data_IF_254070941556
#
_entry.id   IF_254070941556
#
_cell.length_a   1.000
_cell.length_b   1.000
_cell.length_c   1.000
_cell.angle_alpha   90.00
_cell.angle_beta   90.00
_cell.angle_gamma   90.00
#
_symmetry.space_group_name_H-M   'P 1'
#
loop_
_entity.id
_entity.type
_entity.pdbx_description
1 polymer ?
#
# COMPACT_ATOMS: atom_id res chain seq x y z
N UNK A 1 -30.64 -36.56 15.27
CA UNK A 1 -30.26 -35.10 15.66
C UNK A 1 -31.00 -34.33 14.75
N UNK A 2 -31.66 -33.53 15.58
CA UNK A 2 -32.27 -32.27 14.75
C UNK A 2 -32.04 -31.01 15.15
N UNK A 3 -31.02 -30.42 14.29
CA UNK A 3 -30.64 -29.28 14.32
C UNK A 3 -31.39 -28.18 14.54
N UNK A 4 -30.74 -27.02 15.36
CA UNK A 4 -31.20 -26.14 16.45
C UNK A 4 -30.14 -24.50 15.44
N UNK A 5 -30.48 -24.48 14.69
CA UNK A 5 -29.48 -23.75 13.94
C UNK A 5 -30.24 -22.14 13.30
N UNK A 6 -32.02 -22.50 13.41
CA UNK A 6 -32.41 -21.26 13.46
C UNK A 6 -33.29 -20.51 14.18
N UNK A 7 -32.64 -19.27 14.97
CA UNK A 7 -33.13 -18.54 15.51
C UNK A 7 -34.72 -18.65 16.36
N UNK A 8 -34.24 -19.15 17.95
CA UNK A 8 -34.93 -19.48 19.09
C UNK A 8 -35.53 -17.87 18.92
N UNK A 9 -36.97 -17.42 18.81
CA UNK A 9 -37.91 -16.37 18.88
C UNK A 9 -37.64 -16.11 20.56
N UNK A 10 -37.29 -14.71 20.49
CA UNK A 10 -37.17 -14.06 21.84
C UNK A 10 -38.43 -14.06 22.58
N UNK A 11 -38.26 -14.51 24.09
CA UNK A 11 -39.70 -13.98 23.98
C UNK A 11 -40.48 -12.96 24.58
N UNK A 12 -41.21 -12.67 23.95
CA UNK A 12 -42.25 -11.53 23.88
C UNK A 12 -41.71 -10.91 25.46
N UNK A 13 -41.09 -9.92 25.45
CA UNK A 13 -40.44 -9.38 26.88
C UNK A 13 -41.97 -8.20 26.92
N UNK A 14 -41.76 -8.52 28.06
CA UNK A 14 -42.87 -7.73 28.67
C UNK A 14 -42.38 -6.27 28.28
N UNK A 15 -43.51 -5.49 27.38
CA UNK A 15 -43.11 -4.28 27.12
C UNK A 15 -43.71 -3.32 28.16
N UNK A 16 -42.75 -2.88 28.98
CA UNK A 16 -42.88 -1.75 30.15
C UNK A 16 -43.00 -0.67 29.48
N UNK A 17 -44.46 -0.28 29.12
CA UNK A 17 -44.72 1.20 28.65
C UNK A 17 -44.49 1.84 30.29
N UNK A 18 -43.36 2.55 30.08
CA UNK A 18 -43.08 3.35 30.47
C UNK A 18 -44.43 3.89 31.25
N UNK A 19 -44.78 5.08 32.32
CA UNK A 19 -46.01 6.04 32.31
C UNK A 19 -45.64 7.27 31.89
N UNK A 20 -44.70 7.56 31.18
CA UNK A 20 -44.20 8.83 30.70
C UNK A 20 -44.46 9.49 29.44
N UNK A 21 -44.62 10.59 29.59
CA UNK A 21 -46.18 11.09 27.74
C UNK A 21 -44.89 11.09 27.15
N UNK A 22 -45.22 11.20 25.91
CA UNK A 22 -44.58 11.53 24.30
C UNK A 22 -43.47 12.14 24.46
N UNK A 23 -43.54 13.56 25.01
CA UNK A 23 -42.94 14.70 24.99
C UNK A 23 -41.77 14.26 25.96
N UNK A 24 -41.19 13.35 27.13
CA UNK A 24 -40.90 12.95 28.21
C UNK A 24 -39.62 12.00 27.37
N UNK A 25 -40.74 11.22 26.49
CA UNK A 25 -39.88 10.00 25.77
C UNK A 25 -38.79 10.39 25.10
N UNK A 26 -39.27 11.73 24.06
CA UNK A 26 -38.39 12.64 22.92
C UNK A 26 -37.56 13.03 23.62
N UNK A 27 -37.60 14.02 24.92
CA UNK A 27 -36.55 14.30 25.68
C UNK A 27 -35.88 13.33 25.94
N UNK A 28 -35.96 12.22 26.43
CA UNK A 28 -34.94 10.91 26.74
C UNK A 28 -34.26 10.64 25.81
N UNK A 29 -34.96 10.44 24.77
CA UNK A 29 -33.79 10.29 23.53
C UNK A 29 -32.99 11.03 22.96
N UNK A 30 -33.52 12.79 23.32
CA UNK A 30 -32.51 13.57 22.51
C UNK A 30 -31.14 13.86 23.45
N UNK A 31 -31.69 13.57 24.92
CA UNK A 31 -30.40 13.34 26.21
C UNK A 31 -29.62 11.91 25.69
N UNK A 32 -30.06 11.45 25.43
CA UNK A 32 -29.45 10.05 25.38
C UNK A 32 -28.14 9.80 23.92
N UNK A 33 -29.07 10.68 23.14
CA UNK A 33 -28.09 11.04 21.60
C UNK A 33 -26.94 11.93 21.81
N UNK A 34 -27.44 13.42 22.46
CA UNK A 34 -26.37 13.83 23.29
C UNK A 34 -25.13 13.49 23.89
N UNK A 35 -25.63 12.60 24.82
CA UNK A 35 -24.61 11.75 25.82
C UNK A 35 -23.78 10.71 25.02
N UNK A 36 -24.03 10.00 23.69
CA UNK A 36 -23.61 9.50 22.81
C UNK A 36 -22.64 10.18 22.06
N UNK A 37 -23.06 11.47 21.95
CA UNK A 37 -22.33 12.04 20.91
C UNK A 37 -21.05 12.13 21.50
N UNK A 38 -21.13 12.81 22.97
CA UNK A 38 -20.00 13.88 23.97
C UNK A 38 -19.15 12.64 24.82
N UNK A 39 -19.72 11.08 24.45
CA UNK A 39 -18.68 10.27 24.60
C UNK A 39 -18.09 9.80 23.56
N UNK A 40 -18.42 9.78 22.41
CA UNK A 40 -17.26 9.69 21.13
C UNK A 40 -16.75 10.60 20.86
N UNK A 41 -16.86 11.95 21.66
CA UNK A 41 -16.12 13.47 20.95
C UNK A 41 -15.00 12.69 21.88
N UNK A 42 -14.94 12.32 23.35
CA UNK A 42 -14.50 11.98 24.18
C UNK A 42 -13.49 11.08 24.28
N UNK A 43 -13.62 10.21 23.26
CA UNK A 43 -12.87 9.11 23.00
C UNK A 43 -11.96 9.23 21.85
N UNK A 44 -12.47 9.97 21.04
CA UNK A 44 -11.65 10.56 19.88
C UNK A 44 -10.76 11.68 20.04
N UNK A 45 -10.75 12.34 21.12
CA UNK A 45 -9.82 13.28 22.00
C UNK A 45 -9.23 12.31 22.75
N UNK A 46 -9.00 11.29 23.08
CA UNK A 46 -8.59 10.39 23.65
C UNK A 46 -7.58 9.49 22.73
N UNK A 47 -7.69 8.78 21.61
CA UNK A 47 -7.22 8.52 20.80
C UNK A 47 -6.35 9.15 20.00
N UNK A 48 -6.69 10.35 20.20
CA UNK A 48 -5.62 12.01 19.52
C UNK A 48 -4.44 11.96 20.57
N UNK A 49 -4.49 12.46 21.63
CA UNK A 49 -3.84 12.22 22.59
C UNK A 49 -2.86 11.15 22.83
N UNK A 50 -3.53 10.32 23.19
CA UNK A 50 -2.46 9.00 23.04
C UNK A 50 -1.85 8.41 21.76
N UNK A 51 -1.93 8.90 20.43
CA UNK A 51 -1.17 8.86 19.44
C UNK A 51 -0.35 9.66 19.20
N UNK A 52 -0.75 11.34 19.83
CA UNK A 52 0.56 11.80 19.86
C UNK A 52 1.02 11.26 20.85
N UNK A 53 1.32 11.19 22.35
CA UNK A 53 2.43 10.70 23.20
C UNK A 53 2.97 9.64 22.37
N UNK A 54 2.33 8.30 21.71
CA UNK A 54 3.43 7.74 21.49
C UNK A 54 4.49 7.79 20.08
N UNK A 55 3.87 9.33 19.32
CA UNK A 55 5.10 9.47 18.06
C UNK A 55 6.37 10.24 18.81
N UNK A 56 6.06 11.23 19.96
CA UNK A 56 7.23 11.40 20.83
C UNK A 56 7.96 10.63 21.41
N UNK A 57 6.98 9.80 22.18
CA UNK A 57 7.95 8.63 22.50
C UNK A 57 8.61 7.54 21.66
N UNK A 58 8.22 7.49 20.51
CA UNK A 58 9.25 7.00 19.18
C UNK A 58 9.75 7.97 19.01
N UNK A 59 9.47 9.37 18.70
CA UNK A 59 10.78 10.32 17.97
C UNK A 59 11.89 10.25 19.46
N UNK A 60 11.53 9.79 20.39
CA UNK A 60 12.67 10.22 21.47
C UNK A 60 13.72 8.74 21.26
N UNK A 61 13.15 7.87 21.37
CA UNK A 61 13.68 6.55 21.30
C UNK A 61 14.65 6.22 20.01
N UNK A 62 13.90 6.95 18.81
CA UNK A 62 14.77 6.90 17.73
C UNK A 62 16.15 7.68 17.92
N UNK A 63 16.16 9.01 18.58
CA UNK A 63 17.22 9.69 18.92
C UNK A 63 17.76 9.67 19.61
N UNK A 64 17.64 8.77 20.64
CA UNK A 64 18.57 8.29 21.68
C UNK A 64 19.36 6.65 20.97
N UNK A 65 18.69 6.40 19.84
CA UNK A 65 19.61 5.05 19.55
C UNK A 65 20.06 5.63 18.21
N UNK A 66 20.27 6.67 18.02
CA UNK A 66 21.04 7.64 17.00
C UNK A 66 22.18 8.11 17.98
N UNK A 67 22.25 8.31 19.48
CA UNK A 67 23.06 8.83 20.14
C UNK A 67 24.03 8.21 20.17
N UNK A 68 23.23 6.99 21.19
CA UNK A 68 24.16 5.70 21.35
C UNK A 68 25.28 5.00 19.42
N UNK A 69 24.50 5.07 18.62
CA UNK A 69 25.45 4.56 17.65
C UNK A 69 26.91 5.77 17.15
N UNK A 70 26.09 6.94 17.30
CA UNK A 70 27.43 8.10 17.17
C UNK A 70 28.40 7.79 18.17
N UNK A 71 27.98 7.78 19.89
CA UNK A 71 28.95 7.51 20.56
C UNK A 71 29.81 5.89 20.47
N UNK A 72 28.96 5.00 20.10
CA UNK A 72 29.81 3.79 19.92
C UNK A 72 30.71 3.88 18.67
N UNK A 73 30.63 4.79 17.31
CA UNK A 73 31.00 4.86 16.30
C UNK A 73 31.85 5.61 16.74
N UNK A 74 32.17 7.02 17.70
CA UNK A 74 33.21 7.20 17.98
C UNK A 74 34.18 7.25 19.28
N UNK A 75 33.98 5.82 19.85
CA UNK A 75 34.41 5.20 20.58
C UNK A 75 35.52 3.90 20.30
N UNK A 76 34.69 3.68 19.03
CA UNK A 76 35.36 2.49 17.97
C UNK A 76 36.76 3.45 17.00
N UNK A 77 36.48 3.96 16.66
CA UNK A 77 36.89 5.07 15.70
C UNK A 77 38.44 5.86 16.76
N UNK A 78 38.05 5.60 17.83
CA UNK A 78 39.34 6.21 18.74
C UNK A 78 40.25 4.98 19.29
N UNK A 79 39.55 3.65 19.05
CA UNK A 79 40.35 2.40 19.57
C UNK A 79 41.50 1.79 17.95
N UNK A 80 41.08 2.11 16.80
CA UNK A 80 41.92 2.02 16.38
C UNK A 80 41.68 2.53 14.58
N UNK A 81 42.09 3.33 14.34
CA UNK A 81 41.92 4.41 13.29
C UNK A 81 41.76 3.50 12.06
N UNK A 82 42.52 1.94 11.55
CA UNK A 82 42.45 1.25 10.70
C UNK A 82 41.03 0.38 10.88
N UNK A 83 40.41 0.23 11.89
CA UNK A 83 39.11 -0.53 11.57
C UNK A 83 38.31 0.27 11.13
N UNK A 84 38.39 1.65 11.56
CA UNK A 84 37.06 2.46 11.15
C UNK A 84 36.96 2.90 9.95
N UNK A 85 37.93 2.76 8.91
CA UNK A 85 38.15 3.06 7.54
C UNK A 85 37.93 1.17 6.70
N UNK A 86 37.72 0.23 7.37
CA UNK A 86 37.36 -1.26 6.88
C UNK A 86 35.95 -1.54 7.40
N UNK A 87 35.30 -0.71 8.52
CA UNK A 87 33.88 -0.49 8.58
C UNK A 87 33.06 0.02 8.46
N UNK A 88 33.65 0.92 7.52
CA UNK A 88 32.46 2.36 6.76
C UNK A 88 31.62 1.03 5.85
N UNK A 89 30.45 1.49 6.54
CA UNK A 89 29.67 0.43 5.87
C UNK A 89 29.25 1.14 4.43
N UNK A 90 29.10 0.49 3.32
CA UNK A 90 29.15 1.25 1.93
C UNK A 90 27.63 2.17 2.33
N UNK A 91 28.04 3.05 1.84
CA UNK A 91 27.02 4.18 2.14
C UNK A 91 25.91 3.54 1.44
N UNK A 92 24.53 3.93 1.87
CA UNK A 92 23.37 3.72 0.78
C UNK A 92 23.32 3.76 -0.60
N UNK A 93 23.27 2.53 -1.17
CA UNK A 93 24.25 2.23 -2.76
C UNK A 93 23.65 3.03 -3.88
N UNK A 94 23.91 4.76 -3.88
CA UNK A 94 24.40 5.49 -4.97
C UNK A 94 26.18 4.88 -4.89
N UNK A 95 26.39 3.95 -5.62
CA UNK A 95 27.20 3.92 -6.65
C UNK A 95 27.30 4.54 -7.41
N UNK A 96 28.27 5.64 -7.50
CA UNK A 96 28.68 6.45 -8.95
C UNK A 96 28.51 5.29 -10.04
N UNK A 97 27.34 4.94 -10.16
CA UNK A 97 27.29 3.33 -11.19
C UNK A 97 27.32 4.59 -12.46
N UNK A 98 28.75 5.34 -12.86
CA UNK A 98 28.83 5.01 -14.83
C UNK A 98 28.17 4.41 -15.08
N UNK A 99 27.07 4.44 -15.53
CA UNK A 99 26.14 3.49 -16.45
C UNK A 99 26.94 3.79 -17.56
N UNK A 100 27.97 2.82 -18.31
CA UNK A 100 28.49 2.55 -19.57
C UNK A 100 27.29 3.07 -20.59
N UNK A 101 27.06 4.26 -21.26
CA UNK A 101 26.03 4.85 -22.21
C UNK A 101 26.25 3.64 -23.05
N UNK A 102 25.22 2.27 -23.23
CA UNK A 102 25.34 1.47 -23.94
C UNK A 102 25.16 2.26 -25.17
N UNK A 103 25.78 2.23 -26.77
CA UNK A 103 25.49 2.65 -27.84
C UNK A 103 24.42 1.92 -28.70
N UNK A 104 23.15 1.94 -28.30
CA UNK A 104 22.07 1.10 -28.52
C UNK A 104 21.63 1.43 -30.33
N UNK A 105 22.37 2.28 -30.77
CA UNK A 105 21.72 3.12 -32.16
C UNK A 105 22.14 1.88 -33.44
N UNK A 106 22.27 0.76 -32.98
CA UNK A 106 22.90 -0.37 -33.53
C UNK A 106 21.79 -1.49 -33.77
N UNK A 107 20.92 -1.42 -32.42
CA UNK A 107 20.09 -2.41 -31.82
C UNK A 107 18.37 -2.46 -33.04
N UNK A 108 18.37 -3.29 -33.17
CA UNK A 108 17.40 -3.74 -34.79
C UNK A 108 16.64 -4.92 -33.20
N UNK A 109 15.10 -4.44 -33.20
CA UNK A 109 14.02 -5.07 -32.65
C UNK A 109 13.62 -6.11 -33.55
N UNK A 110 13.96 -7.33 -33.18
CA UNK A 110 13.51 -8.60 -33.77
C UNK A 110 12.11 -8.61 -33.15
N UNK A 111 11.19 -8.72 -34.60
CA UNK A 111 10.00 -8.73 -35.00
C UNK A 111 9.27 -10.18 -34.69
N UNK A 112 9.17 -11.01 -33.71
CA UNK A 112 8.79 -11.85 -33.44
C UNK A 112 7.24 -12.16 -34.39
N UNK A 113 7.63 -12.75 -35.41
CA UNK A 113 6.21 -13.08 -36.48
C UNK A 113 5.70 -14.68 -36.16
N UNK A 114 5.78 -15.07 -34.78
CA UNK A 114 5.11 -16.30 -34.48
C UNK A 114 3.61 -15.31 -33.53
N UNK A 115 4.45 -14.63 -32.76
CA UNK A 115 3.83 -13.89 -31.95
C UNK A 115 2.76 -12.96 -32.78
N UNK A 116 3.30 -12.00 -33.55
CA UNK A 116 2.22 -11.26 -34.56
C UNK A 116 1.00 -12.50 -35.22
N UNK A 117 1.35 -13.41 -35.55
CA UNK A 117 0.36 -14.51 -36.21
C UNK A 117 -0.52 -15.33 -35.20
N UNK A 118 -0.08 -15.20 -34.15
CA UNK A 118 -1.09 -15.85 -32.87
C UNK A 118 -2.44 -14.45 -32.68
N UNK A 119 -1.83 -13.32 -32.47
CA UNK A 119 -2.71 -12.43 -32.15
C UNK A 119 -3.63 -11.86 -33.47
N UNK A 120 -2.80 -12.00 -34.61
CA UNK A 120 -4.11 -11.91 -35.94
C UNK A 120 -5.10 -12.92 -35.74
N UNK A 121 -4.88 -14.24 -35.22
CA UNK A 121 -5.97 -15.56 -34.83
C UNK A 121 -7.04 -15.30 -33.95
N UNK A 122 -6.29 -14.71 -32.73
CA UNK A 122 -7.01 -13.41 -31.58
C UNK A 122 -8.11 -12.31 -32.64
N UNK A 123 -7.86 -11.99 -33.49
CA UNK A 123 -8.78 -10.56 -34.31
C UNK A 123 -8.49 -9.76 -33.87
N UNK A 124 -6.79 -9.34 -33.59
CA UNK A 124 -5.79 -8.14 -33.87
C UNK A 124 -5.91 -7.71 -35.18
N UNK A 125 -6.55 -6.51 -35.36
CA UNK A 125 -6.66 -5.67 -36.86
C UNK A 125 -5.07 -5.59 -36.95
N UNK A 126 -4.74 -5.74 -38.54
CA UNK A 126 -3.60 -5.15 -39.22
C UNK A 126 -3.04 -3.85 -38.74
N UNK A 127 -3.65 -2.69 -38.17
CA UNK A 127 -3.08 -1.16 -37.87
C UNK A 127 -2.67 -1.69 -36.27
N UNK A 128 -3.50 -2.37 -35.72
CA UNK A 128 -3.08 -2.23 -34.03
C UNK A 128 -1.61 -3.56 -34.23
N UNK A 129 -1.71 -4.41 -34.74
CA UNK A 129 -0.31 -4.69 -35.25
C UNK A 129 0.83 -3.77 -35.68
N UNK A 130 0.70 -3.10 -36.13
CA UNK A 130 1.53 -2.49 -36.85
C UNK A 130 1.94 -1.49 -36.22
N UNK A 131 1.06 -0.66 -35.33
CA UNK A 131 1.47 0.12 -34.18
C UNK A 131 2.22 -0.57 -32.85
N UNK A 132 1.60 -1.76 -32.37
CA UNK A 132 2.47 -2.97 -31.29
C UNK A 132 3.82 -3.27 -31.91
N UNK A 133 3.93 -3.30 -32.66
CA UNK A 133 5.07 -4.01 -33.64
C UNK A 133 6.01 -2.65 -33.83
N UNK A 134 5.70 -1.67 -34.33
CA UNK A 134 6.43 -0.64 -35.14
C UNK A 134 6.97 -1.05 -36.21
N UNK A 135 5.78 -1.32 -37.21
CA UNK A 135 6.10 -1.87 -38.25
C UNK A 135 5.44 -1.30 -39.54
N UNK A 136 5.71 -1.86 -40.52
CA UNK A 136 4.47 -1.13 -41.47
C UNK A 136 3.28 -1.95 -41.49
N UNK A 137 2.45 -1.40 -42.05
CA UNK A 137 0.97 -2.61 -42.64
C UNK A 137 1.25 -3.19 -43.89
N UNK A 138 2.06 -3.08 -44.31
CA UNK A 138 2.33 -4.03 -45.45
C UNK A 138 3.58 -5.17 -45.26
N UNK A 139 4.64 -4.60 -44.28
CA UNK A 139 5.38 -5.95 -44.09
C UNK A 139 4.44 -6.93 -42.51
N UNK A 140 3.34 -6.16 -42.24
CA UNK A 140 2.74 -7.10 -41.00
C UNK A 140 1.65 -8.26 -42.25
N UNK A 141 0.80 -6.99 -43.59
CA UNK A 141 0.62 -8.48 -44.45
C UNK A 141 1.42 -9.07 -44.64
N UNK A 142 2.16 -8.98 -45.15
CA UNK A 142 3.42 -10.34 -46.00
C UNK A 142 3.74 -10.79 -44.58
N UNK A 143 3.94 -10.42 -43.28
CA UNK A 143 4.07 -11.49 -42.47
C UNK A 143 2.83 -12.92 -42.29
N UNK A 144 1.97 -12.08 -42.37
CA UNK A 144 0.51 -13.11 -42.28
C UNK A 144 0.42 -13.74 -43.29
N UNK A 145 0.71 -13.81 -44.71
CA UNK A 145 0.46 -14.28 -45.85
C UNK A 145 1.57 -15.17 -46.25
N UNK A 146 2.39 -15.07 -45.44
CA UNK A 146 3.71 -16.26 -45.18
C UNK A 146 3.25 -17.14 -44.12
N UNK A 147 1.74 -17.43 -43.82
CA UNK A 147 0.99 -18.13 -42.72
C UNK A 147 0.26 -19.45 -43.32
N UNK A 148 -0.52 -19.12 -44.70
CA UNK A 148 -1.37 -20.02 -45.23
C UNK A 148 -0.60 -20.81 -45.78
#
# INVERSE_FOLDING_TARGET
MVDKSWGTPSPAGLRVRSNLGLDDRAAQRAAAREARAQARAGESEQRLKDRTAAREQDARAREAAREERRVAEQQLAEGDPHAAAAQRRRGSGRKDVVREQRDTRGYTTVVDVARMRELAKRGASVAGLAGAFGVSEEEVRAALADAE
#
